data_IF_950385158342
#
_entry.id   IF_950385158342
#
_cell.length_a   1.000
_cell.length_b   1.000
_cell.length_c   1.000
_cell.angle_alpha   90.00
_cell.angle_beta   90.00
_cell.angle_gamma   90.00
#
_symmetry.space_group_name_H-M   'P 1'
#
loop_
_entity.id
_entity.type
_entity.pdbx_description
1 polymer ?
#
# COMPACT_ATOMS: atom_id res chain seq x y z
N UNK A 1 12.87 -26.55 -35.60
CA UNK A 1 13.26 -27.93 -34.96
C UNK A 1 14.46 -27.54 -33.89
N UNK A 2 15.72 -27.14 -34.28
CA UNK A 2 16.93 -27.22 -33.82
C UNK A 2 16.25 -25.69 -32.66
N UNK A 3 15.82 -24.79 -32.58
CA UNK A 3 15.25 -24.25 -31.78
C UNK A 3 14.10 -24.32 -30.83
N UNK A 4 13.52 -25.43 -30.70
CA UNK A 4 12.65 -26.14 -29.87
C UNK A 4 13.31 -26.87 -29.27
N UNK A 5 14.62 -28.18 -29.60
CA UNK A 5 15.24 -28.95 -29.29
C UNK A 5 16.09 -28.13 -28.18
N UNK A 6 16.86 -27.21 -28.45
CA UNK A 6 17.61 -25.86 -27.64
C UNK A 6 16.59 -25.35 -26.38
N UNK A 7 15.17 -25.28 -26.77
CA UNK A 7 14.71 -24.88 -25.77
C UNK A 7 14.10 -25.79 -24.73
N UNK A 8 13.67 -27.27 -25.46
CA UNK A 8 13.60 -28.38 -23.93
C UNK A 8 15.14 -28.39 -23.08
N UNK A 9 16.04 -28.24 -23.98
CA UNK A 9 17.19 -28.23 -22.72
C UNK A 9 17.71 -26.79 -21.89
N UNK A 10 16.89 -25.72 -22.19
CA UNK A 10 17.30 -24.33 -22.03
C UNK A 10 17.37 -24.49 -20.00
N UNK A 11 16.28 -25.42 -19.97
CA UNK A 11 15.77 -24.66 -18.20
C UNK A 11 16.31 -26.25 -17.60
N UNK A 12 16.48 -25.85 -16.32
CA UNK A 12 16.99 -27.35 -15.63
C UNK A 12 16.16 -27.06 -14.30
N UNK A 13 15.07 -28.25 -14.17
CA UNK A 13 14.16 -28.62 -12.91
C UNK A 13 14.69 -28.04 -11.53
N UNK A 14 16.11 -28.42 -11.44
CA UNK A 14 16.61 -28.72 -10.10
C UNK A 14 17.08 -27.33 -10.25
N UNK A 15 17.42 -26.63 -10.65
CA UNK A 15 18.03 -24.84 -10.57
C UNK A 15 16.64 -23.63 -10.67
N UNK A 16 17.79 -23.21 -9.59
CA UNK A 16 16.95 -21.95 -8.63
C UNK A 16 16.18 -21.04 -9.82
N UNK A 17 15.08 -20.67 -10.06
CA UNK A 17 14.07 -19.90 -11.08
C UNK A 17 13.78 -18.69 -10.29
N UNK A 18 14.05 -17.54 -10.78
CA UNK A 18 13.48 -16.21 -10.40
C UNK A 18 12.48 -15.93 -11.86
N UNK A 19 11.61 -15.83 -11.26
CA UNK A 19 10.25 -15.13 -12.84
C UNK A 19 10.29 -13.61 -12.35
N UNK A 20 9.61 -12.90 -13.43
CA UNK A 20 9.56 -11.31 -13.54
C UNK A 20 8.66 -11.28 -14.48
N UNK A 21 7.61 -11.21 -14.67
CA UNK A 21 6.55 -10.99 -15.68
C UNK A 21 5.61 -9.86 -15.18
N UNK A 22 6.10 -9.02 -16.22
CA UNK A 22 5.14 -7.34 -15.88
C UNK A 22 5.54 -6.94 -17.36
N UNK A 23 4.20 -5.62 -17.83
CA UNK A 23 4.32 -4.65 -18.82
C UNK A 23 5.93 -3.91 -18.56
N UNK A 24 6.25 -4.16 -19.19
CA UNK A 24 7.74 -3.06 -19.51
C UNK A 24 7.54 -1.69 -19.25
N UNK A 25 8.13 -0.94 -18.27
CA UNK A 25 8.13 0.44 -18.06
C UNK A 25 9.18 0.85 -17.61
N UNK A 26 9.68 1.69 -17.14
CA UNK A 26 11.01 2.43 -16.65
C UNK A 26 10.77 2.46 -15.35
N UNK A 27 9.61 2.53 -14.71
CA UNK A 27 9.72 2.16 -13.23
C UNK A 27 9.43 0.99 -12.77
N UNK A 28 9.28 -0.22 -13.81
CA UNK A 28 8.79 -1.46 -13.29
C UNK A 28 10.94 -1.77 -12.97
N UNK A 29 11.79 -1.55 -12.97
CA UNK A 29 13.14 -1.88 -13.43
C UNK A 29 13.44 -3.12 -13.57
N UNK A 30 13.29 -3.87 -14.86
CA UNK A 30 13.07 -5.15 -15.11
C UNK A 30 14.85 -5.25 -15.21
N UNK A 31 15.80 -4.41 -15.45
CA UNK A 31 17.03 -4.58 -15.30
C UNK A 31 17.65 -4.26 -14.69
N UNK A 32 16.93 -4.21 -13.25
CA UNK A 32 18.03 -3.65 -12.25
C UNK A 32 18.87 -4.71 -12.20
N UNK A 33 18.11 -6.24 -12.02
CA UNK A 33 19.47 -7.12 -11.83
C UNK A 33 20.68 -7.39 -13.04
N UNK A 34 20.51 -6.16 -14.14
CA UNK A 34 21.18 -6.19 -15.01
C UNK A 34 22.48 -4.66 -14.86
N UNK A 35 22.60 -4.25 -13.98
CA UNK A 35 23.41 -2.72 -13.40
C UNK A 35 24.68 -3.70 -12.98
N UNK A 36 24.73 -4.73 -11.95
CA UNK A 36 25.65 -5.74 -12.07
C UNK A 36 25.79 -6.62 -12.57
N UNK A 37 26.21 -7.10 -13.78
CA UNK A 37 26.58 -7.73 -14.88
C UNK A 37 27.66 -9.03 -14.00
N UNK A 38 28.61 -8.58 -13.23
CA UNK A 38 29.46 -9.35 -12.58
C UNK A 38 28.76 -10.06 -11.64
N UNK A 39 28.11 -9.63 -10.92
CA UNK A 39 27.24 -10.23 -9.32
C UNK A 39 26.53 -11.06 -10.31
N UNK A 40 25.71 -11.09 -11.59
CA UNK A 40 24.25 -11.54 -12.30
C UNK A 40 25.18 -12.76 -12.61
N UNK A 41 26.22 -12.48 -13.56
CA UNK A 41 27.35 -13.62 -13.53
C UNK A 41 27.58 -15.12 -13.02
N UNK A 42 27.97 -13.90 -11.92
CA UNK A 42 28.26 -14.81 -10.56
C UNK A 42 26.92 -15.99 -10.30
N UNK A 43 25.82 -15.42 -9.89
CA UNK A 43 24.82 -15.55 -9.56
C UNK A 43 24.24 -17.33 -10.80
N UNK A 44 24.25 -16.71 -12.01
CA UNK A 44 23.76 -17.91 -12.99
C UNK A 44 24.69 -18.81 -12.92
N UNK A 45 25.70 -18.88 -12.88
CA UNK A 45 27.41 -19.67 -13.31
C UNK A 45 27.57 -20.42 -12.16
N UNK A 46 27.29 -20.58 -11.14
CA UNK A 46 27.64 -21.07 -9.83
C UNK A 46 27.37 -22.42 -9.60
N UNK A 47 29.02 -23.12 -9.70
CA UNK A 47 28.38 -24.64 -10.12
C UNK A 47 27.77 -25.16 -8.66
N UNK A 48 27.39 -24.86 -7.66
CA UNK A 48 26.80 -25.83 -6.31
C UNK A 48 25.39 -24.84 -6.23
N UNK A 49 25.15 -23.69 -6.55
CA UNK A 49 23.82 -23.33 -6.50
C UNK A 49 23.87 -22.58 -7.81
N UNK A 50 23.42 -22.82 -8.26
CA UNK A 50 22.74 -22.54 -10.26
C UNK A 50 21.70 -21.23 -9.94
N UNK A 51 21.96 -20.00 -10.68
CA UNK A 51 20.32 -19.45 -10.73
C UNK A 51 19.85 -19.29 -12.45
N UNK A 52 18.59 -19.57 -12.22
CA UNK A 52 18.05 -19.20 -13.91
C UNK A 52 17.10 -18.04 -13.76
N UNK A 53 17.01 -17.08 -14.86
CA UNK A 53 15.34 -16.37 -14.74
C UNK A 53 15.23 -16.80 -16.28
N UNK A 54 13.50 -16.03 -15.62
CA UNK A 54 12.68 -16.22 -16.44
C UNK A 54 11.93 -15.06 -16.95
N UNK A 55 12.12 -13.85 -17.88
CA UNK A 55 11.45 -12.93 -17.92
C UNK A 55 10.21 -12.83 -18.92
N UNK A 56 9.14 -12.23 -18.82
CA UNK A 56 8.04 -12.11 -19.64
C UNK A 56 7.71 -10.58 -19.78
N UNK A 57 7.10 -10.29 -20.86
CA UNK A 57 6.18 -9.01 -20.76
C UNK A 57 6.14 -8.16 -22.53
N UNK A 58 5.31 -7.47 -22.23
CA UNK A 58 5.14 -6.66 -23.36
C UNK A 58 5.86 -5.14 -23.11
N UNK A 59 6.64 -4.64 -24.08
CA UNK A 59 7.01 -2.77 -24.23
C UNK A 59 5.38 -2.40 -24.63
N UNK A 60 5.34 -0.75 -24.48
CA UNK A 60 4.12 0.00 -25.42
C UNK A 60 4.67 -0.21 -26.67
N UNK A 61 3.71 0.06 -27.72
CA UNK A 61 4.44 0.56 -29.29
C UNK A 61 4.96 1.57 -29.46
N UNK A 62 4.38 2.65 -28.27
CA UNK A 62 5.19 4.24 -28.38
C UNK A 62 6.44 4.05 -26.98
N UNK A 63 6.45 3.18 -26.21
CA UNK A 63 7.18 3.25 -25.22
C UNK A 63 8.82 2.82 -25.94
N UNK A 64 9.67 3.39 -25.99
CA UNK A 64 11.14 3.11 -26.46
C UNK A 64 11.72 2.81 -25.38
N UNK A 65 11.62 3.50 -24.49
CA UNK A 65 12.39 3.07 -23.01
C UNK A 65 12.27 1.71 -22.61
N UNK A 66 10.86 1.35 -22.58
CA UNK A 66 10.54 0.03 -22.10
C UNK A 66 10.86 -0.71 -23.16
N UNK A 67 11.02 -0.57 -24.70
CA UNK A 67 11.80 -1.48 -25.65
C UNK A 67 13.30 -1.89 -25.29
N UNK A 68 14.27 -0.94 -24.77
CA UNK A 68 15.20 -0.69 -25.04
C UNK A 68 15.97 -1.48 -23.48
N UNK A 69 15.25 -1.71 -22.52
CA UNK A 69 15.31 -2.94 -21.32
C UNK A 69 15.35 -4.01 -22.20
N UNK A 70 13.92 -4.21 -22.59
CA UNK A 70 14.00 -6.08 -23.44
C UNK A 70 15.26 -6.02 -24.42
N UNK A 71 15.53 -4.96 -25.46
CA UNK A 71 17.05 -5.15 -26.13
C UNK A 71 18.08 -5.36 -24.83
N UNK A 72 18.26 -4.43 -24.11
CA UNK A 72 19.36 -4.74 -22.89
C UNK A 72 19.88 -5.99 -22.42
N UNK A 73 18.55 -6.65 -21.96
CA UNK A 73 18.68 -7.60 -21.36
C UNK A 73 19.18 -8.92 -22.20
N UNK A 74 18.32 -9.11 -23.46
CA UNK A 74 18.69 -9.92 -24.83
C UNK A 74 20.17 -10.02 -25.23
N UNK A 75 20.87 -8.42 -25.13
CA UNK A 75 22.09 -8.33 -25.22
C UNK A 75 22.98 -8.99 -24.44
N UNK A 76 22.63 -8.60 -23.56
CA UNK A 76 23.88 -9.25 -22.00
C UNK A 76 23.79 -10.39 -22.17
N UNK A 77 22.45 -11.64 -22.06
CA UNK A 77 22.25 -12.81 -22.05
C UNK A 77 23.27 -13.40 -23.44
N UNK A 78 23.21 -12.80 -24.63
CA UNK A 78 23.98 -12.75 -25.66
C UNK A 78 25.37 -12.80 -25.26
N UNK A 79 25.77 -11.66 -25.18
CA UNK A 79 27.25 -11.34 -25.42
C UNK A 79 28.14 -11.94 -23.92
N UNK A 80 27.04 -12.16 -22.84
CA UNK A 80 28.15 -13.21 -21.77
C UNK A 80 27.35 -14.51 -21.61
N UNK A 81 27.10 -15.26 -22.78
CA UNK A 81 27.13 -16.66 -23.11
C UNK A 81 26.19 -17.22 -22.13
N UNK A 82 25.03 -16.73 -21.50
CA UNK A 82 24.14 -16.87 -20.77
C UNK A 82 22.92 -17.31 -21.14
N UNK A 83 22.45 -17.38 -22.32
CA UNK A 83 21.25 -17.53 -22.96
C UNK A 83 20.32 -18.94 -22.55
N UNK A 84 20.73 -19.74 -21.76
CA UNK A 84 20.22 -21.15 -21.79
C UNK A 84 19.73 -20.59 -19.99
N UNK A 85 20.34 -19.48 -19.60
CA UNK A 85 19.97 -19.48 -17.91
C UNK A 85 19.15 -17.66 -17.51
N UNK A 86 19.07 -16.94 -19.03
CA UNK A 86 18.27 -16.07 -19.01
C UNK A 86 17.72 -16.11 -20.36
N UNK A 87 16.11 -16.25 -20.01
CA UNK A 87 15.15 -17.02 -20.92
C UNK A 87 13.97 -15.83 -20.78
N UNK A 88 13.74 -15.66 -22.13
CA UNK A 88 12.75 -14.04 -22.30
C UNK A 88 11.80 -15.05 -23.10
N UNK A 89 10.00 -14.87 -22.70
CA UNK A 89 9.56 -15.31 -23.23
C UNK A 89 8.12 -14.45 -23.59
N UNK A 90 8.25 -14.26 -24.61
CA UNK A 90 7.70 -13.47 -25.98
C UNK A 90 6.47 -13.23 -25.19
N UNK A 91 5.46 -12.41 -25.62
CA UNK A 91 3.66 -12.72 -25.94
C UNK A 91 3.40 -13.04 -24.50
N UNK A 92 3.49 -12.62 -23.38
CA UNK A 92 2.72 -12.50 -22.50
C UNK A 92 1.76 -12.14 -22.15
N UNK A 93 0.81 -13.19 -21.90
CA UNK A 93 -0.63 -13.32 -21.61
C UNK A 93 -0.94 -14.23 -20.18
N UNK A 94 -2.40 -14.38 -20.07
CA UNK A 94 -3.00 -15.22 -19.27
C UNK A 94 -2.44 -16.67 -19.05
N UNK A 95 -1.79 -17.06 -19.98
CA UNK A 95 -1.87 -18.66 -20.07
C UNK A 95 -0.10 -18.69 -19.90
N UNK A 96 0.51 -18.21 -20.49
CA UNK A 96 1.91 -17.79 -20.39
C UNK A 96 2.18 -17.33 -18.39
N UNK A 97 1.48 -16.35 -18.22
CA UNK A 97 1.34 -16.05 -16.94
C UNK A 97 0.98 -17.33 -15.80
N UNK A 98 -0.23 -18.08 -16.29
CA UNK A 98 -0.13 -19.56 -15.41
C UNK A 98 0.80 -20.60 -15.72
N UNK A 99 1.62 -20.67 -16.26
CA UNK A 99 2.78 -21.50 -16.25
C UNK A 99 4.05 -20.72 -15.33
N UNK A 100 4.45 -18.98 -15.80
CA UNK A 100 5.52 -18.85 -15.43
C UNK A 100 5.25 -19.05 -13.31
N UNK A 101 3.90 -18.53 -13.10
CA UNK A 101 3.36 -18.30 -11.77
C UNK A 101 3.52 -19.80 -10.78
N UNK A 102 3.32 -21.08 -11.65
CA UNK A 102 3.81 -22.15 -11.00
C UNK A 102 4.86 -23.13 -11.28
N UNK A 103 5.63 -22.65 -11.98
CA UNK A 103 7.27 -22.97 -12.69
C UNK A 103 8.24 -21.84 -12.04
N UNK A 104 8.33 -21.06 -11.28
CA UNK A 104 9.01 -20.23 -10.10
C UNK A 104 9.22 -20.16 -8.94
N UNK A 105 10.91 -20.39 -8.60
CA UNK A 105 10.43 -20.75 -6.96
C UNK A 105 10.50 -19.06 -6.66
N UNK A 106 11.09 -18.57 -7.17
CA UNK A 106 11.07 -16.77 -6.36
C UNK A 106 9.78 -15.98 -7.36
N UNK A 107 9.38 -15.03 -7.33
CA UNK A 107 8.62 -13.65 -8.31
C UNK A 107 9.29 -12.36 -7.84
N UNK A 108 10.18 -12.23 -8.80
CA UNK A 108 10.57 -10.38 -8.32
C UNK A 108 9.80 -9.21 -8.80
N UNK A 109 9.71 -8.34 -7.93
CA UNK A 109 9.17 -7.36 -8.34
C UNK A 109 9.77 -6.02 -8.23
N UNK A 110 10.31 -5.25 -9.42
CA UNK A 110 11.63 -4.16 -8.73
C UNK A 110 10.52 -2.83 -9.14
N UNK A 111 9.81 -2.20 -8.86
CA UNK A 111 8.89 -0.93 -9.02
C UNK A 111 9.48 -0.08 -8.22
N UNK A 112 10.19 1.23 -8.64
CA UNK A 112 10.42 2.39 -8.04
C UNK A 112 9.19 2.69 -6.90
N UNK A 113 9.77 2.73 -5.55
CA UNK A 113 9.12 3.51 -4.85
C UNK A 113 8.51 5.01 -5.31
N UNK A 114 7.31 5.49 -4.57
CA UNK A 114 6.08 5.02 -4.54
C UNK A 114 5.08 4.82 -5.27
N UNK A 115 5.67 4.32 -6.36
CA UNK A 115 4.73 4.53 -8.05
C UNK A 115 4.34 3.21 -8.25
N UNK A 116 4.29 1.58 -7.50
CA UNK A 116 3.60 0.71 -7.82
C UNK A 116 2.32 0.79 -6.70
N UNK A 117 0.85 1.32 -7.34
CA UNK A 117 -0.22 1.63 -6.60
C UNK A 117 -0.89 0.08 -5.41
N UNK A 118 -0.35 -0.96 -6.03
CA UNK A 118 -0.43 -2.83 -5.43
C UNK A 118 0.45 -3.47 -6.21
N UNK A 119 -0.09 -4.10 -7.21
CA UNK A 119 0.40 -4.93 -8.11
C UNK A 119 0.19 -6.26 -8.04
N UNK A 120 -1.03 -6.76 -8.64
CA UNK A 120 -1.58 -8.40 -8.63
C UNK A 120 -0.36 -9.52 -8.69
N UNK A 121 0.78 -9.55 -9.72
CA UNK A 121 1.21 -11.04 -10.01
C UNK A 121 1.98 -11.52 -9.01
N UNK A 122 2.59 -10.41 -7.92
CA UNK A 122 2.97 -11.24 -6.67
C UNK A 122 1.68 -11.63 -5.66
N UNK A 123 0.53 -11.48 -5.55
CA UNK A 123 -0.23 -12.15 -5.09
C UNK A 123 -0.64 -13.45 -5.94
N UNK A 124 -0.78 -13.29 -6.94
CA UNK A 124 -0.63 -14.81 -7.58
C UNK A 124 0.24 -15.55 -7.51
N UNK A 125 1.43 -15.31 -7.75
CA UNK A 125 2.83 -16.31 -7.75
C UNK A 125 2.46 -16.79 -5.68
N UNK A 126 2.44 -15.97 -4.92
CA UNK A 126 1.95 -16.87 -3.60
C UNK A 126 0.85 -17.82 -3.33
N UNK A 127 -0.21 -17.50 -4.32
CA UNK A 127 -1.01 -18.38 -4.52
C UNK A 127 -0.96 -19.47 -4.64
N UNK A 128 0.56 -19.33 -5.03
CA UNK A 128 0.43 -21.22 -6.02
C UNK A 128 2.11 -21.91 -5.80
N UNK A 129 2.72 -20.82 -4.24
CA UNK A 129 3.77 -21.64 -3.71
C UNK A 129 5.04 -21.20 -3.97
N UNK A 130 5.31 -19.88 -5.26
CA UNK A 130 6.01 -19.28 -5.32
C UNK A 130 6.25 -18.06 -3.99
N UNK A 131 7.39 -17.66 -3.69
CA UNK A 131 8.10 -16.87 -2.36
C UNK A 131 8.34 -15.56 -3.06
N UNK A 132 8.17 -14.32 -2.60
CA UNK A 132 8.27 -13.15 -2.99
C UNK A 132 9.15 -12.36 -2.59
N UNK A 133 10.25 -11.75 -3.28
CA UNK A 133 10.83 -10.19 -2.99
C UNK A 133 10.50 -9.10 -3.77
N UNK A 134 10.26 -8.07 -3.46
CA UNK A 134 10.35 -6.50 -3.85
C UNK A 134 10.26 -5.38 -3.14
N UNK A 135 10.32 -4.47 -4.03
CA UNK A 135 10.52 -3.08 -3.03
C UNK A 135 9.36 -3.21 -1.87
N UNK A 136 9.43 -2.08 -0.85
CA UNK A 136 8.49 -2.42 0.14
C UNK A 136 7.39 -1.03 -0.31
N UNK A 137 6.62 -1.06 -1.64
CA UNK A 137 5.93 -0.28 -2.13
C UNK A 137 4.65 -1.46 -2.78
N UNK A 138 3.30 -0.68 -3.27
CA UNK A 138 2.21 -1.45 -3.49
C UNK A 138 1.67 -2.39 -2.20
N UNK A 139 1.38 -4.00 -3.30
CA UNK A 139 0.68 -5.12 -2.38
C UNK A 139 1.46 -5.31 -1.47
N UNK A 140 3.05 -5.41 -1.32
CA UNK A 140 3.69 -5.70 -0.62
C UNK A 140 3.79 -5.04 0.89
N UNK A 141 3.92 -3.66 0.65
CA UNK A 141 4.21 -3.38 1.58
C UNK A 141 2.40 -3.36 2.86
N UNK A 142 1.78 -3.64 1.96
CA UNK A 142 0.30 -4.58 2.73
C UNK A 142 0.66 -5.89 3.55
N UNK A 143 1.48 -7.07 2.69
CA UNK A 143 1.02 -8.13 2.49
C UNK A 143 2.87 -8.26 3.23
N UNK A 144 4.04 -8.34 3.40
CA UNK A 144 4.90 -8.56 3.89
C UNK A 144 5.37 -8.91 5.20
N UNK A 145 6.16 -9.80 5.19
CA UNK A 145 6.57 -9.78 6.91
C UNK A 145 8.14 -11.20 6.52
N UNK A 146 8.85 -10.79 7.19
CA UNK A 146 10.28 -11.59 7.19
C UNK A 146 10.16 -12.73 7.30
N UNK A 147 9.28 -13.50 7.55
CA UNK A 147 8.71 -15.13 7.30
C UNK A 147 8.50 -15.40 6.33
N UNK A 148 8.02 -14.69 5.54
CA UNK A 148 7.05 -15.26 3.80
C UNK A 148 7.74 -14.48 2.60
N UNK A 149 9.09 -13.41 2.84
CA UNK A 149 8.94 -12.83 1.42
C UNK A 149 10.96 -11.87 2.30
N UNK A 150 11.13 -11.39 1.22
CA UNK A 150 11.74 -10.62 1.20
C UNK A 150 11.46 -9.05 0.81
N UNK A 151 12.13 -7.91 1.73
CA UNK A 151 11.70 -6.88 0.61
C UNK A 151 13.10 -6.03 0.52
N UNK A 152 13.32 -5.22 -0.65
CA UNK A 152 14.44 -4.31 -1.17
C UNK A 152 14.42 -3.08 -0.45
N UNK A 153 15.48 -2.80 0.48
CA UNK A 153 15.07 -1.42 0.88
C UNK A 153 13.88 -1.63 2.13
N UNK A 154 13.52 -0.49 2.45
CA UNK A 154 12.54 -0.26 3.79
C UNK A 154 11.78 0.71 3.15
N UNK A 155 11.22 1.43 1.48
CA UNK A 155 10.81 2.22 1.47
C UNK A 155 11.18 3.85 1.17
N UNK A 156 12.71 3.35 1.28
CA UNK A 156 13.36 5.09 1.35
C UNK A 156 13.10 6.26 -0.11
N UNK A 157 12.50 6.87 -0.21
CA UNK A 157 12.57 8.16 -0.64
C UNK A 157 13.94 8.52 -1.33
N UNK A 158 14.07 8.82 -2.41
CA UNK A 158 15.24 9.10 -2.93
C UNK A 158 15.10 10.26 -3.89
N UNK A 159 15.97 10.90 -3.97
CA UNK A 159 16.22 12.33 -4.84
C UNK A 159 16.51 12.01 -6.22
N UNK A 160 17.41 11.49 -6.82
CA UNK A 160 18.41 11.04 -7.65
C UNK A 160 17.72 9.43 -8.35
N UNK A 161 17.00 8.80 -9.38
CA UNK A 161 16.58 7.95 -9.13
C UNK A 161 17.95 6.50 -9.80
N UNK A 162 18.91 7.69 -10.41
CA UNK A 162 19.94 6.72 -10.67
C UNK A 162 20.89 6.09 -9.44
N UNK A 163 21.11 6.66 -8.69
CA UNK A 163 21.34 6.23 -7.00
C UNK A 163 20.41 5.39 -6.71
N UNK A 164 18.95 5.53 -6.38
CA UNK A 164 18.35 4.52 -6.05
C UNK A 164 18.60 3.47 -6.73
N UNK A 165 18.43 3.44 -7.96
CA UNK A 165 19.14 2.31 -8.52
C UNK A 165 19.91 1.32 -8.12
N UNK A 166 20.87 1.82 -8.33
CA UNK A 166 22.35 1.71 -7.85
C UNK A 166 22.29 0.77 -6.27
N UNK A 167 21.53 1.79 -5.45
CA UNK A 167 21.66 1.38 -4.13
C UNK A 167 20.87 0.00 -3.99
N UNK A 168 20.04 -0.27 -4.68
CA UNK A 168 18.39 -1.17 -4.48
C UNK A 168 18.96 -2.20 -5.23
N UNK A 169 19.62 -2.16 -6.16
CA UNK A 169 20.45 -3.42 -6.98
C UNK A 169 21.60 -4.27 -5.65
N UNK A 170 22.45 -3.34 -5.32
CA UNK A 170 23.14 -3.79 -4.44
C UNK A 170 22.51 -4.61 -3.36
N UNK A 171 21.53 -4.49 -2.83
CA UNK A 171 20.52 -4.82 -1.98
C UNK A 171 19.89 -5.85 -2.16
N UNK A 172 19.05 -5.87 -3.73
CA UNK A 172 19.03 -6.97 -4.17
C UNK A 172 19.92 -8.36 -4.46
N UNK A 173 21.31 -8.03 -4.75
CA UNK A 173 21.99 -8.39 -4.90
C UNK A 173 22.45 -9.78 -3.39
N UNK A 174 22.59 -8.47 -2.66
CA UNK A 174 23.17 -9.09 -1.21
C UNK A 174 21.49 -9.92 -0.26
N UNK A 175 20.40 -9.67 -0.93
CA UNK A 175 19.35 -10.91 -0.55
C UNK A 175 19.39 -11.87 -1.11
N UNK A 176 19.93 -11.63 -2.43
CA UNK A 176 20.14 -12.90 -3.56
C UNK A 176 21.52 -13.92 -3.25
N UNK A 177 22.57 -13.43 -2.70
CA UNK A 177 23.32 -14.20 -2.20
C UNK A 177 23.39 -14.65 -0.87
N UNK A 178 23.19 -14.03 -0.54
CA UNK A 178 23.66 -13.88 1.41
C UNK A 178 22.06 -14.51 2.28
N UNK A 179 21.08 -14.64 1.14
CA UNK A 179 19.37 -15.41 2.09
C UNK A 179 19.07 -15.99 0.81
N UNK A 180 18.64 -15.87 -0.12
CA UNK A 180 17.72 -16.22 -0.64
C UNK A 180 17.90 -17.49 -1.61
N UNK A 181 18.96 -17.19 -2.24
CA UNK A 181 19.90 -18.26 -2.81
C UNK A 181 20.66 -19.53 -1.82
N UNK A 182 21.00 -19.00 -1.03
CA UNK A 182 21.40 -20.18 0.16
C UNK A 182 20.50 -20.67 0.40
N UNK A 183 19.23 -20.37 1.44
CA UNK A 183 17.87 -20.45 1.69
C UNK A 183 17.40 -21.78 1.18
N UNK A 184 17.21 -21.80 -0.10
CA UNK A 184 16.72 -22.08 -1.28
C UNK A 184 17.30 -23.60 -1.55
N UNK A 185 18.72 -23.32 -1.38
CA UNK A 185 19.87 -24.97 -1.65
C UNK A 185 19.81 -25.36 -0.07
N UNK A 186 19.73 -25.12 0.72
CA UNK A 186 19.39 -26.04 1.55
C UNK A 186 18.67 -26.92 2.30
N UNK A 187 19.88 -27.91 1.88
CA UNK A 187 18.78 -29.47 1.99
C UNK A 187 19.39 -30.02 3.20
N UNK A 188 19.53 -30.24 4.26
CA UNK A 188 19.94 -31.43 5.50
C UNK A 188 19.63 -32.10 5.76
N UNK A 189 18.59 -32.46 5.26
CA UNK A 189 17.48 -33.59 5.58
C UNK A 189 17.28 -34.41 4.17
N UNK A 190 18.01 -34.19 2.95
CA UNK A 190 17.38 -34.87 1.92
C UNK A 190 17.24 -33.78 1.00
N UNK A 191 15.89 -34.15 0.09
CA UNK A 191 15.60 -33.63 -1.65
C UNK A 191 15.14 -32.32 -1.32
N UNK A 192 13.84 -32.19 -0.02
CA UNK A 192 13.21 -30.95 0.35
C UNK A 192 13.84 -29.86 0.96
N UNK A 193 14.08 -28.67 0.72
CA UNK A 193 14.64 -27.56 1.62
C UNK A 193 13.34 -26.97 2.17
N UNK A 194 13.64 -27.89 4.12
CA UNK A 194 12.42 -27.15 5.16
C UNK A 194 12.50 -26.36 5.03
N UNK A 195 13.09 -25.18 5.01
CA UNK A 195 13.35 -23.84 5.30
C UNK A 195 11.96 -23.33 4.65
N UNK A 196 12.51 -23.00 3.34
CA UNK A 196 11.98 -23.05 1.90
C UNK A 196 10.60 -23.26 1.82
N UNK A 197 10.19 -24.32 2.21
CA UNK A 197 8.73 -25.39 2.06
C UNK A 197 8.13 -24.86 2.77
N UNK A 198 8.93 -24.10 4.40
CA UNK A 198 8.08 -23.91 5.65
C UNK A 198 7.45 -22.13 5.57
N UNK A 199 8.51 -21.22 4.57
CA UNK A 199 8.10 -20.48 4.24
C UNK A 199 6.79 -20.47 2.74
N UNK A 200 7.19 -20.74 2.23
CA UNK A 200 6.00 -21.17 1.42
C UNK A 200 5.05 -21.30 2.03
N UNK A 201 4.53 -22.28 2.68
CA UNK A 201 3.19 -22.51 3.95
C UNK A 201 2.70 -21.12 4.96
N UNK A 202 4.22 -20.73 5.16
CA UNK A 202 3.56 -19.46 5.91
C UNK A 202 2.92 -18.21 5.05
N UNK A 203 3.39 -18.23 3.88
CA UNK A 203 3.26 -17.00 3.05
C UNK A 203 1.66 -17.30 2.54
N UNK A 204 1.60 -18.81 1.97
CA UNK A 204 0.04 -19.43 1.77
C UNK A 204 -0.92 -19.13 2.71
N UNK A 205 -0.58 -19.81 4.33
CA UNK A 205 -1.74 -19.50 5.27
C UNK A 205 -1.84 -17.34 5.47
N UNK A 206 -1.21 -16.95 5.29
CA UNK A 206 -0.90 -15.75 5.51
C UNK A 206 -1.60 -14.92 4.04
N UNK A 207 -1.11 -14.88 2.89
CA UNK A 207 -1.70 -13.77 2.27
C UNK A 207 -2.86 -14.80 1.27
N UNK A 208 -2.96 -15.63 1.35
CA UNK A 208 -3.98 -16.10 0.50
C UNK A 208 -5.65 -15.35 1.22
N UNK A 209 -5.69 -15.63 2.18
CA UNK A 209 -6.83 -15.49 2.64
C UNK A 209 -7.10 -13.77 2.41
N UNK A 210 -6.24 -12.97 3.09
CA UNK A 210 -6.22 -11.67 2.82
C UNK A 210 -6.13 -10.85 1.39
N UNK A 211 -5.52 -11.56 0.27
CA UNK A 211 -5.49 -11.19 -0.96
C UNK A 211 -6.18 -11.70 -1.73
N UNK A 212 -7.28 -12.08 -1.34
CA UNK A 212 -8.72 -12.63 -2.32
C UNK A 212 -9.80 -11.66 -2.82
N UNK A 213 -9.83 -12.15 -4.50
CA UNK A 213 -10.90 -11.21 -4.85
C UNK A 213 -12.62 -11.32 -4.04
N UNK A 214 -12.59 -12.50 -3.59
CA UNK A 214 -13.82 -12.18 -2.83
C UNK A 214 -14.37 -11.45 -1.48
N UNK A 215 -12.99 -11.27 -0.99
CA UNK A 215 -13.23 -10.54 0.09
C UNK A 215 -13.28 -9.15 -0.83
N UNK A 216 -12.52 -8.58 -1.67
CA UNK A 216 -12.64 -7.05 -2.32
C UNK A 216 -14.13 -6.79 -2.50
N UNK A 217 -14.86 -8.03 -3.48
CA UNK A 217 -16.28 -7.74 -4.24
C UNK A 217 -17.05 -7.52 -2.74
N UNK A 218 -16.89 -8.17 -1.81
CA UNK A 218 -17.63 -8.55 -0.68
C UNK A 218 -17.75 -7.08 -0.31
N UNK A 219 -16.36 -6.35 0.51
CA UNK A 219 -15.82 -4.95 1.25
C UNK A 219 -16.52 -3.59 -0.20
N UNK A 220 -16.07 -3.87 -1.23
CA UNK A 220 -16.91 -2.96 -1.96
C UNK A 220 -18.19 -2.62 -2.12
N UNK A 221 -19.17 -4.11 -2.15
CA UNK A 221 -20.41 -4.28 -2.07
C UNK A 221 -21.40 -3.62 -1.24
N UNK A 222 -20.23 -4.22 0.29
CA UNK A 222 -20.58 -3.61 1.56
C UNK A 222 -20.50 -2.10 2.08
N UNK A 223 -19.48 -1.54 1.87
CA UNK A 223 -18.63 -0.14 1.72
C UNK A 223 -18.94 0.75 1.11
N UNK A 224 -19.22 0.31 -0.14
CA UNK A 224 -19.31 0.90 -1.39
C UNK A 224 -20.71 1.25 -2.25
N UNK A 225 -21.07 0.38 -2.65
CA UNK A 225 -22.34 0.10 -3.73
C UNK A 225 -23.45 0.14 -2.90
N UNK A 226 -23.64 -0.89 -1.36
CA UNK A 226 -24.89 -0.99 -1.12
C UNK A 226 -25.21 0.26 -0.41
N UNK A 227 -24.35 0.77 0.62
CA UNK A 227 -24.86 2.22 1.24
C UNK A 227 -25.29 3.11 0.27
N UNK A 228 -23.86 3.22 -1.34
CA UNK A 228 -24.74 4.56 -1.81
C UNK A 228 -26.14 4.55 -2.84
N UNK A 229 -26.24 2.96 -3.01
CA UNK A 229 -27.63 2.79 -3.58
C UNK A 229 -28.65 3.27 -2.53
N UNK A 230 -28.47 2.65 -0.94
CA UNK A 230 -29.72 3.52 0.22
C UNK A 230 -29.48 4.51 -0.28
N UNK A 231 -28.64 5.07 -0.15
CA UNK A 231 -29.04 7.03 -0.04
C UNK A 231 -29.41 7.24 -1.36
N UNK A 232 -29.06 6.94 -2.28
CA UNK A 232 -29.30 7.44 -3.42
C UNK A 232 -31.22 7.29 -3.52
N UNK A 233 -31.55 6.08 -3.35
CA UNK A 233 -33.05 5.95 -2.87
C UNK A 233 -33.76 6.73 -1.83
N UNK A 234 -32.77 7.11 -0.40
CA UNK A 234 -33.16 8.31 -0.45
C UNK A 234 -33.74 9.60 -0.82
N UNK A 235 -32.20 10.25 -1.40
CA UNK A 235 -32.15 11.28 -2.09
C UNK A 235 -33.31 11.58 -3.43
N UNK A 236 -33.60 10.35 -3.82
CA UNK A 236 -34.54 10.46 -5.33
C UNK A 236 -36.14 10.29 -4.86
N UNK A 237 -36.56 10.27 -3.15
CA UNK A 237 -37.98 10.25 -2.68
C UNK A 237 -38.85 11.70 -2.98
N UNK A 238 -40.06 11.47 -2.58
CA UNK A 238 -40.70 12.82 -2.85
C UNK A 238 -40.33 13.73 -4.17
N UNK A 239 -40.14 13.19 -5.60
CA UNK A 239 -39.59 13.79 -6.04
C UNK A 239 -38.44 15.00 -6.23
N UNK A 240 -37.54 14.37 -5.51
CA UNK A 240 -35.79 14.43 -4.98
C UNK A 240 -36.05 15.56 -3.43
N UNK A 241 -37.14 15.72 -3.14
CA UNK A 241 -37.12 16.68 -1.97
C UNK A 241 -36.37 16.01 -0.88
N UNK A 242 -35.81 15.39 -0.33
CA UNK A 242 -34.49 15.11 0.69
C UNK A 242 -33.17 16.09 0.12
N UNK A 243 -32.94 15.47 -1.32
CA UNK A 243 -32.13 16.48 -2.03
C UNK A 243 -31.85 17.65 -2.21
N UNK A 244 -33.44 18.15 -2.65
CA UNK A 244 -33.85 19.92 -2.63
C UNK A 244 -33.04 20.64 -1.34
N UNK A 245 -33.67 20.13 -0.14
CA UNK A 245 -33.56 20.37 1.67
C UNK A 245 -31.91 20.20 1.85
N UNK A 246 -31.13 18.98 1.27
CA UNK A 246 -29.64 19.02 1.54
C UNK A 246 -29.03 20.09 0.34
N UNK A 247 -29.77 20.41 -0.60
CA UNK A 247 -28.83 21.34 -1.45
C UNK A 247 -29.49 23.04 -0.45
N UNK A 248 -30.09 23.01 -0.32
CA UNK A 248 -30.66 24.14 0.41
C UNK A 248 -29.46 24.48 1.87
N UNK A 249 -29.68 23.31 2.78
CA UNK A 249 -28.69 23.21 3.68
C UNK A 249 -27.23 23.82 3.62
N UNK A 250 -26.39 22.80 2.45
CA UNK A 250 -25.47 22.84 1.61
C UNK A 250 -24.83 23.89 1.41
N UNK A 251 -25.83 25.31 0.73
CA UNK A 251 -25.71 26.69 0.75
C UNK A 251 -25.94 27.72 1.76
N UNK A 252 -26.68 27.32 2.77
CA UNK A 252 -26.59 27.71 4.08
C UNK A 252 -25.49 27.50 5.00
N UNK A 253 -24.68 26.87 4.89
CA UNK A 253 -23.74 26.40 5.94
C UNK A 253 -22.15 27.12 5.41
N UNK A 254 -22.26 26.94 3.89
CA UNK A 254 -21.23 27.60 3.26
C UNK A 254 -21.10 29.44 3.44
N UNK A 255 -22.50 30.26 2.95
CA UNK A 255 -22.59 31.21 3.62
C UNK A 255 -22.39 31.67 5.03
N UNK A 256 -23.22 30.42 5.59
CA UNK A 256 -22.74 30.69 7.11
C UNK A 256 -21.19 30.55 7.88
N UNK A 257 -20.19 29.83 7.07
CA UNK A 257 -18.98 29.27 7.59
C UNK A 257 -17.95 30.32 8.38
N UNK A 258 -18.11 31.39 7.63
CA UNK A 258 -17.38 32.24 7.91
C UNK A 258 -16.82 32.50 9.24
N UNK A 259 -18.13 32.43 9.97
CA UNK A 259 -18.35 32.91 11.34
C UNK A 259 -18.19 31.31 12.21
N UNK A 260 -17.68 30.39 11.63
CA UNK A 260 -18.09 29.36 12.36
C UNK A 260 -15.98 29.48 12.83
N UNK A 261 -16.07 29.39 14.67
CA UNK A 261 -14.41 28.89 14.92
C UNK A 261 -14.67 28.28 16.39
N UNK A 262 -13.41 27.57 16.56
CA UNK A 262 -13.28 27.26 18.27
C UNK A 262 -12.24 27.89 18.93
N UNK A 263 -12.79 27.59 20.06
CA UNK A 263 -11.57 28.75 20.90
C UNK A 263 -11.72 28.11 22.34
N UNK A 264 -10.70 28.65 23.13
CA UNK A 264 -10.48 28.63 24.46
C UNK A 264 -10.55 27.17 24.84
N UNK A 265 -10.02 26.23 24.12
CA UNK A 265 -10.19 24.82 24.46
C UNK A 265 -8.88 24.21 26.22
N UNK A 266 -10.21 24.20 27.19
CA UNK A 266 -9.50 23.62 28.36
C UNK A 266 -9.69 22.38 28.08
N UNK A 267 -8.35 21.91 29.08
CA UNK A 267 -8.79 20.62 29.26
C UNK A 267 -8.40 20.39 31.20
N UNK A 268 -9.48 19.77 31.59
CA UNK A 268 -9.48 19.97 33.04
C UNK A 268 -9.38 17.85 33.27
N UNK A 269 -7.89 18.24 33.77
CA UNK A 269 -7.31 16.87 33.96
C UNK A 269 -6.48 16.78 35.29
N UNK A 270 -6.22 15.88 35.95
CA UNK A 270 -5.12 16.14 37.12
C UNK A 270 -3.93 16.08 37.09
N UNK A 271 -3.26 16.70 37.81
CA UNK A 271 -1.57 16.68 37.53
C UNK A 271 -1.08 15.80 37.56
N UNK A 272 -1.30 14.61 37.12
CA UNK A 272 -0.39 13.33 36.83
C UNK A 272 -1.82 12.33 36.12
N UNK A 273 -1.75 12.41 35.14
CA UNK A 273 -2.63 11.48 34.27
C UNK A 273 -1.75 10.04 34.32
N UNK A 274 -2.71 9.17 34.37
CA UNK A 274 -2.46 7.40 34.55
C UNK A 274 -3.04 7.25 32.81
N UNK A 275 -2.47 5.75 32.78
CA UNK A 275 -3.22 5.16 31.88
C UNK A 275 -4.08 4.53 32.04
N UNK A 276 -5.06 4.37 31.74
CA UNK A 276 -6.43 4.35 31.66
C UNK A 276 -7.68 5.45 32.58
N UNK A 277 -6.59 6.56 32.48
CA UNK A 277 -7.71 7.93 33.03
C UNK A 277 -7.93 8.34 31.84
N UNK A 278 -8.99 9.80 32.34
CA UNK A 278 -9.82 10.45 31.37
C UNK A 278 -9.55 11.71 31.64
N UNK A 279 -9.61 12.57 30.19
CA UNK A 279 -9.36 13.65 29.99
C UNK A 279 -10.90 14.73 29.78
N UNK A 280 -11.21 15.87 30.55
CA UNK A 280 -12.49 16.34 29.90
C UNK A 280 -12.02 17.23 29.32
N UNK A 281 -12.10 17.56 27.88
CA UNK A 281 -11.87 18.32 26.84
C UNK A 281 -12.96 19.69 26.87
N UNK A 282 -12.78 20.79 27.28
CA UNK A 282 -13.91 21.93 26.68
C UNK A 282 -14.16 22.69 25.98
N UNK A 283 -14.37 23.64 25.12
CA UNK A 283 -14.29 24.32 24.06
C UNK A 283 -15.58 25.71 23.92
N UNK A 284 -15.43 26.37 23.73
CA UNK A 284 -16.41 27.67 23.12
C UNK A 284 -16.17 27.62 21.64
N UNK A 285 -17.20 27.76 20.98
CA UNK A 285 -17.31 26.70 19.73
C UNK A 285 -18.51 28.52 19.27
N UNK A 286 -18.46 29.25 18.46
CA UNK A 286 -18.92 30.00 17.70
C UNK A 286 -19.56 29.80 16.51
N UNK A 287 -20.56 29.81 16.09
CA UNK A 287 -20.85 29.02 14.90
C UNK A 287 -21.80 30.09 13.56
N UNK A 288 -21.61 31.48 14.35
CA UNK A 288 -22.41 32.63 13.36
C UNK A 288 -23.47 32.66 13.45
N UNK A 289 -24.19 31.93 12.04
CA UNK A 289 -25.76 32.17 11.53
C UNK A 289 -26.26 30.62 11.80
N UNK A 290 -24.90 29.55 11.95
CA UNK A 290 -25.49 28.19 11.53
C UNK A 290 -25.81 27.54 13.21
N UNK A 291 -26.77 26.44 13.17
CA UNK A 291 -26.86 25.86 14.51
C UNK A 291 -25.71 24.71 14.88
N UNK A 292 -26.23 24.54 16.50
CA UNK A 292 -25.02 22.95 16.72
C UNK A 292 -25.34 21.79 15.60
N UNK A 293 -26.75 21.40 15.17
CA UNK A 293 -27.00 20.47 14.50
C UNK A 293 -26.49 20.75 12.71
N UNK A 294 -25.96 21.63 12.62
CA UNK A 294 -25.02 21.85 10.98
C UNK A 294 -23.91 21.72 11.49
N UNK A 295 -23.39 21.34 12.46
CA UNK A 295 -22.01 20.90 12.59
C UNK A 295 -21.90 19.83 13.48
N UNK A 296 -20.59 19.39 13.17
CA UNK A 296 -20.14 18.26 14.72
C UNK A 296 -18.71 18.71 14.70
N UNK A 297 -18.36 19.10 16.28
CA UNK A 297 -17.46 19.53 16.85
C UNK A 297 -16.39 17.93 17.06
N UNK A 298 -15.03 17.74 16.22
CA UNK A 298 -14.41 16.67 16.90
C UNK A 298 -12.88 17.17 18.09
N UNK A 299 -12.89 16.27 18.76
CA UNK A 299 -11.45 16.47 19.70
C UNK A 299 -10.57 15.67 18.38
N UNK A 300 -9.26 15.81 17.80
CA UNK A 300 -8.62 15.43 17.30
C UNK A 300 -7.05 15.15 18.00
N UNK A 301 -6.52 14.13 17.87
CA UNK A 301 -5.28 13.99 18.25
C UNK A 301 -4.54 13.03 17.63
N UNK A 302 -3.09 13.95 17.95
CA UNK A 302 -2.04 13.53 16.91
C UNK A 302 -0.62 12.91 18.10
N UNK A 303 0.04 12.24 17.23
CA UNK A 303 1.41 11.53 18.18
C UNK A 303 2.61 12.14 17.84
N UNK A 304 2.47 13.37 17.90
CA UNK A 304 4.24 13.71 17.36
C UNK A 304 4.35 15.46 17.67
N UNK A 305 5.31 15.87 17.77
CA UNK A 305 6.22 17.21 18.76
C UNK A 305 6.45 18.24 17.12
N UNK A 306 6.15 17.51 16.04
CA UNK A 306 6.87 18.20 14.71
C UNK A 306 5.40 18.34 14.13
N UNK A 307 4.62 19.61 13.28
CA UNK A 307 3.45 19.95 12.73
C UNK A 307 3.08 19.02 11.76
N UNK A 308 3.71 17.91 11.54
CA UNK A 308 3.05 16.78 10.35
C UNK A 308 2.10 15.65 10.84
N UNK A 309 0.97 16.00 11.06
CA UNK A 309 0.12 14.99 11.65
C UNK A 309 0.24 13.78 10.87
N UNK A 310 1.16 12.69 11.58
CA UNK A 310 1.12 11.14 10.65
C UNK A 310 0.17 10.53 11.75
N UNK A 311 -0.70 9.50 11.25
CA UNK A 311 -1.14 8.87 11.83
C UNK A 311 -2.21 8.60 13.05
N UNK A 312 -3.66 8.06 13.00
CA UNK A 312 -4.08 6.96 13.50
C UNK A 312 -4.75 7.34 14.93
N UNK A 313 -5.72 8.56 14.98
CA UNK A 313 -6.41 8.60 16.08
C UNK A 313 -8.25 8.66 15.47
N UNK A 314 -9.11 8.06 15.60
CA UNK A 314 -10.49 8.19 15.33
C UNK A 314 -11.04 9.45 16.36
N UNK A 315 -11.73 10.97 15.99
CA UNK A 315 -11.50 11.75 16.38
C UNK A 315 -12.74 11.54 17.36
N UNK A 316 -13.15 12.29 18.18
CA UNK A 316 -14.28 12.14 19.60
C UNK A 316 -15.13 13.14 19.50
N UNK A 317 -16.46 12.85 19.01
CA UNK A 317 -17.27 14.02 19.12
C UNK A 317 -17.53 14.37 20.13
N UNK A 318 -17.56 15.91 20.34
CA UNK A 318 -18.31 16.48 21.63
C UNK A 318 -19.55 16.95 21.39
N UNK A 319 -19.87 16.85 22.37
CA UNK A 319 -21.50 17.67 22.67
C UNK A 319 -21.70 19.20 22.75
N UNK A 320 -22.92 19.46 22.43
CA UNK A 320 -23.23 21.12 22.32
C UNK A 320 -23.78 21.19 23.61
N UNK A 321 -23.41 21.84 24.51
CA UNK A 321 -23.93 22.76 25.86
C UNK A 321 -25.09 23.52 25.50
N UNK A 322 -25.04 24.37 26.27
CA UNK A 322 -26.15 25.60 26.00
C UNK A 322 -25.24 27.10 25.34
N UNK A 323 -26.38 27.96 24.82
CA UNK A 323 -25.84 29.15 24.54
C UNK A 323 -25.05 30.03 25.46
N UNK A 324 -24.22 30.71 25.40
CA UNK A 324 -23.61 31.72 25.73
C UNK A 324 -23.84 33.18 25.47
N UNK A 325 -23.78 33.58 26.81
CA UNK A 325 -24.08 35.36 26.50
C UNK A 325 -23.37 35.85 25.45
N UNK A 326 -22.08 35.33 24.91
CA UNK A 326 -21.21 35.63 23.77
C UNK A 326 -21.52 35.59 22.78
N UNK A 327 -22.69 34.22 22.80
CA UNK A 327 -22.81 34.00 21.23
C UNK A 327 -22.35 32.41 20.98
N UNK A 328 -21.32 32.36 22.02
CA UNK A 328 -20.95 30.97 21.19
C UNK A 328 -21.45 29.23 22.34
N UNK A 329 -21.38 28.45 21.93
CA UNK A 329 -22.17 27.34 22.40
C UNK A 329 -20.72 26.95 23.10
N UNK A 330 -20.90 25.92 24.07
CA UNK A 330 -19.73 25.63 25.27
C UNK A 330 -20.01 24.02 24.43
N UNK A 331 -18.87 23.47 24.05
CA UNK A 331 -18.99 21.94 23.96
C UNK A 331 -18.36 21.16 24.58
N UNK A 332 -18.33 19.68 24.82
CA UNK A 332 -17.39 19.45 25.98
C UNK A 332 -17.75 17.95 25.65
N UNK A 333 -16.02 17.15 25.60
CA UNK A 333 -15.78 15.82 25.22
C UNK A 333 -14.85 15.02 26.10
N UNK A 334 -15.17 13.63 26.14
CA UNK A 334 -13.87 13.18 27.21
C UNK A 334 -13.11 12.11 26.11
N UNK A 335 -11.84 12.18 26.69
CA UNK A 335 -10.83 11.26 26.11
C UNK A 335 -10.32 9.98 27.27
N UNK A 336 -10.36 8.81 26.75
CA UNK A 336 -9.29 7.97 27.90
C UNK A 336 -7.89 8.02 27.18
N UNK A 337 -7.43 7.85 27.93
CA UNK A 337 -5.85 8.05 27.77
C UNK A 337 -5.09 6.48 27.97
N UNK A 338 -5.48 5.37 26.76
CA UNK A 338 -5.37 4.62 26.70
C UNK A 338 -3.73 3.60 26.61
N UNK A 339 -2.76 4.60 26.32
CA UNK A 339 -1.63 4.57 25.98
C UNK A 339 -0.40 5.89 26.21
N UNK A 340 0.80 5.19 27.30
CA UNK A 340 1.57 6.53 27.85
C UNK A 340 2.61 7.34 26.30
N UNK A 341 2.83 8.81 26.78
CA UNK A 341 3.37 9.28 25.40
C UNK A 341 3.22 10.53 25.17
N UNK A 342 3.54 12.13 24.86
CA UNK A 342 3.53 13.03 24.20
C UNK A 342 2.30 13.13 23.42
N UNK A 343 0.79 13.41 23.55
CA UNK A 343 0.06 13.39 22.47
C UNK A 343 -0.34 15.31 22.43
N UNK A 344 -0.52 15.44 21.26
CA UNK A 344 -1.02 16.70 20.74
C UNK A 344 -2.42 17.04 20.71
N UNK A 345 -3.49 17.85 21.24
CA UNK A 345 -4.73 18.13 20.88
C UNK A 345 -5.04 19.07 20.24
N UNK A 346 -6.41 19.04 19.68
CA UNK A 346 -7.07 20.34 19.06
C UNK A 346 -8.65 19.84 18.67
N UNK A 347 -9.23 20.94 18.91
CA UNK A 347 -10.50 20.83 18.60
C UNK A 347 -10.42 21.59 16.73
N UNK A 348 -11.84 20.28 16.22
CA UNK A 348 -11.99 21.19 14.96
C UNK A 348 -13.64 20.47 14.72
N UNK A 349 -14.28 21.64 14.22
CA UNK A 349 -15.41 21.97 13.39
C UNK A 349 -16.01 21.51 12.04
N UNK A 350 -16.53 20.70 11.80
CA UNK A 350 -17.24 20.21 10.71
C UNK A 350 -18.69 20.51 9.86
N UNK A 351 -18.91 20.36 9.16
CA UNK A 351 -20.61 20.47 8.55
C UNK A 351 -21.29 19.09 9.08
N UNK A 352 -22.36 18.98 9.68
CA UNK A 352 -22.67 17.89 9.84
C UNK A 352 -24.30 17.83 9.14
N UNK A 353 -24.60 16.97 8.41
CA UNK A 353 -26.28 16.03 7.77
C UNK A 353 -26.51 15.38 7.70
N UNK A 354 -27.56 14.93 8.28
CA UNK A 354 -28.10 13.12 8.30
C UNK A 354 -27.56 12.63 6.79
N UNK A 355 -28.13 13.30 5.92
CA UNK A 355 -27.79 12.93 4.70
C UNK A 355 -26.88 13.00 3.63
N UNK A 356 -25.78 13.83 4.75
CA UNK A 356 -24.25 13.89 4.34
C UNK A 356 -23.22 12.63 4.11
N UNK A 357 -22.75 12.20 3.38
CA UNK A 357 -21.61 11.09 3.49
C UNK A 357 -20.85 11.12 4.32
N UNK A 358 -20.25 12.55 3.92
CA UNK A 358 -18.51 12.42 4.56
C UNK A 358 -18.45 13.98 5.57
N UNK A 359 -18.16 13.99 6.50
CA UNK A 359 -18.34 15.71 6.92
C UNK A 359 -16.91 16.43 6.18
N UNK A 360 -16.82 15.80 5.07
CA UNK A 360 -15.73 16.80 4.29
C UNK A 360 -16.05 17.20 2.93
N UNK A 361 -17.56 16.23 2.76
CA UNK A 361 -18.57 16.54 1.32
C UNK A 361 -18.58 18.69 0.53
N UNK A 362 -18.47 19.22 1.95
CA UNK A 362 -18.33 20.69 1.36
C UNK A 362 -16.72 21.27 1.41
N UNK A 363 -15.82 20.30 1.73
CA UNK A 363 -14.67 21.14 1.73
C UNK A 363 -14.28 21.98 2.93
N UNK A 364 -15.14 21.89 4.11
CA UNK A 364 -15.41 22.78 5.06
C UNK A 364 -14.69 22.67 6.51
N UNK A 365 -13.69 23.44 7.18
CA UNK A 365 -13.15 22.66 8.13
C UNK A 365 -12.91 24.31 8.98
N UNK A 366 -12.73 23.88 10.18
CA UNK A 366 -12.39 25.05 11.02
C UNK A 366 -11.55 24.51 12.81
N UNK A 367 -10.40 24.70 12.44
CA UNK A 367 -9.53 24.17 13.62
C UNK A 367 -9.47 25.15 14.65
N UNK A 368 -9.34 24.87 15.95
CA UNK A 368 -9.44 25.93 16.95
C UNK A 368 -8.41 27.15 16.05
N UNK A 369 -8.59 28.27 17.29
CA UNK A 369 -7.78 29.65 16.76
C UNK A 369 -6.80 29.72 17.79
#
# INVERSE_FOLDING_TARGET
RVTVERASDALDMETFTIGFARRFATYKRANLLFLDQERLLRLLTDPDRPVQLILAGKAHPKDEPGKNIIREIIHVARDAGVRDKIVFLENYDINVARHMVQGTDIWLNTPRVPMEASGTSGMKAVLNGTLHVSTFDGWWAEGYSPEIGWTIGHGEMYDEPEEQDQIESELLFDLLEKEIVPTFYDRPQGRVPRNWTDMMKSSLLRNCPFFNTNRMVREYTERAYLPNHRQWRKMVADDYAPAKKLSEWKEKVRQGWGGVRATNVQLESPEQLTVGGQVQVHSSVYLGKLKPDDVQVEIYMSRDIDDTLHQGYHPILMEAGDKQDDGSYHYHGSLDCHRSGAYSLSVRVLPRHELLRSPHDLQLISWEE
#
